data_IF_419953236493
#
_entry.id   IF_419953236493
#
_cell.length_a   1.000
_cell.length_b   1.000
_cell.length_c   1.000
_cell.angle_alpha   90.00
_cell.angle_beta   90.00
_cell.angle_gamma   90.00
#
_symmetry.space_group_name_H-M   'P 1'
#
loop_
_entity.id
_entity.type
_entity.pdbx_description
1 polymer ?
#
# COMPACT_ATOMS: atom_id res chain seq x y z
N UNK A 1 -3.64 -26.44 42.01
CA UNK A 1 -5.44 -27.68 41.31
C UNK A 1 -5.11 -26.78 39.52
N UNK A 2 -4.61 -27.93 38.72
CA UNK A 2 -4.30 -27.32 37.12
C UNK A 2 -5.76 -28.20 36.98
N UNK A 3 -6.72 -27.04 36.56
CA UNK A 3 -8.32 -27.32 35.92
C UNK A 3 -8.24 -27.56 34.35
N UNK A 4 -8.80 -28.53 34.48
CA UNK A 4 -8.88 -28.97 33.01
C UNK A 4 -9.75 -27.87 31.94
N UNK A 5 -9.22 -27.76 30.92
CA UNK A 5 -9.21 -26.40 29.81
C UNK A 5 -11.01 -27.00 29.36
N UNK A 6 -11.87 -26.10 29.82
CA UNK A 6 -13.01 -25.98 28.90
C UNK A 6 -13.45 -26.53 27.65
N UNK A 7 -12.38 -26.54 26.83
CA UNK A 7 -12.26 -27.22 25.17
C UNK A 7 -11.41 -28.28 25.50
N UNK A 8 -11.96 -29.53 25.21
CA UNK A 8 -11.03 -30.81 25.13
C UNK A 8 -10.79 -31.40 23.82
N UNK A 9 -9.76 -30.22 23.34
CA UNK A 9 -9.16 -30.01 21.82
C UNK A 9 -7.88 -31.17 21.55
N UNK A 10 -7.83 -32.04 20.15
CA UNK A 10 -6.77 -32.25 19.98
C UNK A 10 -5.97 -31.31 19.76
N UNK A 11 -4.40 -31.38 19.54
CA UNK A 11 -3.46 -30.69 19.98
C UNK A 11 -3.19 -29.85 17.84
N UNK A 12 -3.96 -30.30 17.35
CA UNK A 12 -4.27 -29.43 15.66
C UNK A 12 -5.62 -29.03 15.50
N UNK A 13 -6.49 -29.27 16.80
CA UNK A 13 -7.78 -28.58 17.03
C UNK A 13 -7.35 -27.02 17.62
N UNK A 14 -5.94 -26.84 18.79
CA UNK A 14 -5.64 -25.76 19.43
C UNK A 14 -4.91 -24.85 18.01
N UNK A 15 -4.55 -25.87 16.99
CA UNK A 15 -3.96 -24.77 15.75
C UNK A 15 -4.12 -24.50 15.24
N UNK A 16 -5.64 -24.81 14.94
CA UNK A 16 -6.72 -24.29 14.01
C UNK A 16 -7.16 -23.14 14.94
N UNK A 17 -7.62 -23.30 16.34
CA UNK A 17 -8.01 -22.44 17.10
C UNK A 17 -7.15 -21.16 16.65
N UNK A 18 -5.89 -21.18 17.52
CA UNK A 18 -5.02 -20.38 17.51
C UNK A 18 -4.99 -19.24 16.00
N UNK A 19 -5.21 -19.92 14.58
CA UNK A 19 -4.96 -19.50 13.67
C UNK A 19 -6.13 -19.05 13.42
N UNK A 20 -7.46 -19.17 13.68
CA UNK A 20 -8.73 -18.51 13.36
C UNK A 20 -9.03 -17.09 14.66
N UNK A 21 -8.22 -17.04 15.81
CA UNK A 21 -7.83 -16.01 16.77
C UNK A 21 -7.06 -14.92 16.10
N UNK A 22 -6.04 -15.75 15.52
CA UNK A 22 -4.86 -14.48 14.56
C UNK A 22 -5.51 -14.05 13.75
N UNK A 23 -6.34 -14.85 12.85
CA UNK A 23 -7.25 -14.26 11.85
C UNK A 23 -7.62 -13.45 11.97
N UNK A 24 -8.84 -13.51 12.77
CA UNK A 24 -9.60 -12.49 13.69
C UNK A 24 -8.89 -11.22 14.02
N UNK A 25 -7.92 -11.10 14.47
CA UNK A 25 -7.09 -9.95 15.18
C UNK A 25 -6.51 -9.14 13.28
N UNK A 26 -5.81 -9.95 12.44
CA UNK A 26 -5.64 -9.64 11.05
C UNK A 26 -7.12 -8.38 11.09
N UNK A 27 -7.72 -9.31 10.53
CA UNK A 27 -8.69 -8.76 9.65
C UNK A 27 -9.43 -7.47 10.41
N UNK A 28 -9.35 -7.39 12.24
CA UNK A 28 -9.36 -5.95 12.96
C UNK A 28 -8.68 -4.71 12.12
N UNK A 29 -7.22 -5.75 12.41
CA UNK A 29 -6.28 -4.52 11.83
C UNK A 29 -6.46 -3.95 10.77
N UNK A 30 -6.87 -4.79 9.75
CA UNK A 30 -7.03 -4.06 8.29
C UNK A 30 -8.07 -3.47 8.01
N UNK A 31 -8.97 -4.21 8.50
CA UNK A 31 -10.73 -3.63 8.16
C UNK A 31 -10.99 -1.95 9.36
N UNK A 32 -10.90 -2.09 10.41
CA UNK A 32 -11.11 -1.22 11.09
C UNK A 32 -9.91 -0.27 11.76
N UNK A 33 -8.83 -0.39 11.79
CA UNK A 33 -7.54 0.41 11.60
C UNK A 33 -6.99 1.08 10.89
N UNK A 34 -6.76 0.38 9.98
CA UNK A 34 -6.49 0.46 8.67
C UNK A 34 -7.07 1.22 7.46
N UNK A 35 -8.21 0.22 7.22
CA UNK A 35 -9.18 1.02 6.09
C UNK A 35 -10.15 2.15 6.60
N UNK A 36 -10.78 1.76 7.62
CA UNK A 36 -11.60 2.65 8.06
C UNK A 36 -11.03 3.59 9.12
N UNK A 37 -10.79 3.54 10.49
CA UNK A 37 -9.61 4.52 11.19
C UNK A 37 -8.60 5.48 10.70
N UNK A 38 -7.97 4.66 9.87
CA UNK A 38 -6.19 5.54 9.04
C UNK A 38 -7.10 5.83 8.29
N UNK A 39 -7.24 5.71 6.78
CA UNK A 39 -7.84 5.84 5.43
C UNK A 39 -9.20 6.28 5.08
N UNK A 40 -10.03 5.87 6.15
CA UNK A 40 -11.10 6.62 6.10
C UNK A 40 -12.26 5.99 4.62
N UNK A 41 -11.29 5.34 3.98
CA UNK A 41 -11.98 4.14 2.85
C UNK A 41 -13.28 3.38 2.98
N UNK A 42 -13.29 2.80 4.19
CA UNK A 42 -15.07 2.89 4.14
C UNK A 42 -15.26 2.92 5.61
N UNK A 43 -16.84 2.79 6.07
CA UNK A 43 -17.17 3.19 7.29
C UNK A 43 -17.87 1.75 7.22
N UNK A 44 -18.13 1.52 9.11
CA UNK A 44 -18.35 0.28 9.53
C UNK A 44 -19.80 1.05 10.18
N UNK A 45 -20.56 -0.11 10.49
CA UNK A 45 -21.76 -0.29 11.69
C UNK A 45 -21.04 0.21 12.76
N UNK A 46 -22.17 0.37 13.87
CA UNK A 46 -21.10 1.04 15.38
C UNK A 46 -20.84 0.08 16.05
N UNK A 47 -21.55 -0.76 15.75
CA UNK A 47 -21.46 -2.38 16.27
C UNK A 47 -20.43 -3.21 16.12
N UNK A 48 -20.14 -3.63 14.55
CA UNK A 48 -19.05 -4.02 14.06
C UNK A 48 -17.80 -3.18 14.10
N UNK A 49 -17.61 -1.51 14.32
CA UNK A 49 -16.61 -0.79 14.68
C UNK A 49 -16.02 -1.62 16.15
N UNK A 50 -17.20 -1.53 16.76
CA UNK A 50 -16.75 -1.28 18.32
C UNK A 50 -16.30 -2.69 18.38
N UNK A 51 -17.08 -4.06 17.89
CA UNK A 51 -16.27 -5.49 17.94
C UNK A 51 -14.69 -5.73 17.68
N UNK A 52 -14.44 -4.58 16.35
CA UNK A 52 -12.82 -4.57 15.91
C UNK A 52 -12.18 -4.14 16.80
N UNK A 53 -12.65 -3.16 17.44
CA UNK A 53 -11.76 -2.51 18.38
C UNK A 53 -11.70 -3.08 19.94
N UNK A 54 -12.52 -3.51 20.31
CA UNK A 54 -12.71 -4.06 21.28
C UNK A 54 -11.70 -5.43 21.43
N UNK A 55 -11.86 -6.19 20.58
CA UNK A 55 -11.10 -7.78 20.04
C UNK A 55 -9.53 -6.84 19.74
N UNK A 56 -9.41 -5.56 19.06
CA UNK A 56 -7.48 -5.02 19.61
C UNK A 56 -7.24 -4.86 20.90
N UNK A 57 -8.32 -4.56 21.50
CA UNK A 57 -7.84 -3.82 22.62
C UNK A 57 -7.17 -5.15 23.67
N UNK A 58 -8.38 -6.19 22.92
CA UNK A 58 -8.05 -8.11 24.30
C UNK A 58 -6.75 -8.12 23.66
N UNK A 59 -6.61 -8.41 22.33
CA UNK A 59 -5.47 -9.79 21.55
C UNK A 59 -4.64 -8.71 21.50
N UNK A 60 -4.02 -7.15 21.41
CA UNK A 60 -2.73 -6.29 20.99
C UNK A 60 -2.40 -5.85 22.12
N UNK A 61 -3.84 -4.89 23.17
CA UNK A 61 -3.68 -3.35 23.54
C UNK A 61 -3.49 -2.66 22.79
N UNK A 62 -4.02 -2.49 21.52
CA UNK A 62 -3.41 -1.00 20.96
C UNK A 62 -4.30 0.23 20.98
N UNK A 63 -3.64 0.95 21.05
CA UNK A 63 -4.68 2.04 21.08
C UNK A 63 -5.24 2.92 19.56
N UNK A 64 -6.60 2.68 19.60
CA UNK A 64 -7.02 3.06 18.10
C UNK A 64 -5.50 4.50 17.57
N UNK A 65 -6.04 5.52 18.47
CA UNK A 65 -5.69 6.99 17.95
C UNK A 65 -3.86 6.78 18.66
N UNK A 66 -3.13 6.22 18.43
CA UNK A 66 -1.68 5.79 18.53
C UNK A 66 -1.39 5.20 17.39
N UNK A 67 -2.10 4.14 17.03
CA UNK A 67 -1.88 3.13 15.99
C UNK A 67 -2.15 4.22 14.82
N UNK A 68 -2.98 5.05 14.48
CA UNK A 68 -3.63 5.79 13.73
C UNK A 68 -2.49 7.12 13.63
N UNK A 69 -2.22 7.86 14.46
CA UNK A 69 -0.90 8.75 13.97
C UNK A 69 0.07 8.42 13.66
N UNK A 70 0.57 6.63 13.80
CA UNK A 70 1.72 6.33 13.56
C UNK A 70 1.78 5.64 12.31
N UNK A 71 0.57 4.92 11.60
CA UNK A 71 0.47 4.79 10.11
C UNK A 71 0.27 5.83 9.73
N UNK A 72 -0.49 6.98 10.00
CA UNK A 72 -0.50 8.37 8.88
C UNK A 72 0.77 9.41 9.04
N UNK A 73 1.56 9.21 10.08
CA UNK A 73 2.99 9.40 10.03
C UNK A 73 4.07 8.97 9.12
N UNK A 74 3.78 7.40 8.88
CA UNK A 74 4.68 6.80 7.91
C UNK A 74 4.19 6.82 6.96
N UNK A 75 2.90 7.12 6.28
CA UNK A 75 2.25 7.64 5.03
C UNK A 75 2.90 9.39 4.66
N UNK A 76 2.55 10.07 5.35
CA UNK A 76 3.10 11.44 5.68
C UNK A 76 4.41 11.64 5.23
N UNK A 77 5.68 10.65 5.84
CA UNK A 77 6.60 10.79 5.67
C UNK A 77 7.86 9.92 5.44
N UNK A 78 6.79 9.03 4.53
CA UNK A 78 7.48 7.21 4.09
C UNK A 78 8.84 7.73 3.09
N UNK A 79 9.59 6.68 4.05
CA UNK A 79 10.73 6.39 3.59
C UNK A 79 11.77 7.52 3.96
N UNK A 80 11.43 8.47 4.23
CA UNK A 80 12.44 9.46 5.15
C UNK A 80 12.98 9.51 6.43
N UNK A 81 13.98 9.88 6.68
CA UNK A 81 14.43 9.71 8.38
C UNK A 81 13.30 10.51 9.14
N UNK A 82 12.13 10.67 9.20
CA UNK A 82 10.61 11.23 9.97
C UNK A 82 9.65 10.15 9.82
N UNK A 83 10.18 9.09 9.23
CA UNK A 83 9.20 7.79 9.11
C UNK A 83 9.65 6.74 10.47
N UNK A 84 8.46 6.89 11.13
CA UNK A 84 8.23 5.88 12.70
C UNK A 84 9.30 4.54 12.26
N UNK A 85 9.33 3.82 10.78
CA UNK A 85 9.73 2.45 10.98
C UNK A 85 9.98 2.30 9.61
N UNK A 86 10.39 3.36 8.95
CA UNK A 86 11.38 2.96 7.19
C UNK A 86 12.70 2.20 7.51
N UNK A 87 12.57 0.76 6.89
CA UNK A 87 13.16 0.40 6.91
C UNK A 87 14.58 0.73 5.82
N UNK A 88 14.15 1.61 5.17
CA UNK A 88 15.14 2.23 4.16
C UNK A 88 15.95 2.67 5.14
N UNK A 89 15.92 3.55 6.20
CA UNK A 89 16.59 4.15 7.37
C UNK A 89 16.94 3.57 8.27
N UNK A 90 16.17 2.73 8.82
CA UNK A 90 17.04 2.19 9.94
C UNK A 90 17.05 0.46 9.78
N UNK A 91 17.26 -0.01 9.10
CA UNK A 91 17.64 -1.08 7.65
C UNK A 91 16.57 -2.10 8.11
N UNK A 92 16.27 -3.31 7.49
CA UNK A 92 14.96 -3.95 7.34
C UNK A 92 15.59 -5.45 8.24
N UNK A 93 16.62 -5.17 8.90
CA UNK A 93 17.04 -6.23 10.19
C UNK A 93 16.30 -5.65 11.25
N UNK A 94 15.96 -4.61 11.71
CA UNK A 94 15.78 -3.72 12.68
C UNK A 94 14.04 -3.72 12.46
N UNK A 95 13.50 -3.29 10.98
CA UNK A 95 12.19 -3.28 11.61
C UNK A 95 11.52 -4.52 11.47
N UNK A 96 12.07 -5.63 10.76
CA UNK A 96 11.51 -7.18 11.30
C UNK A 96 11.61 -7.58 12.67
N UNK A 97 12.52 -7.59 13.16
CA UNK A 97 12.58 -7.91 14.60
C UNK A 97 12.64 -6.97 15.87
N UNK A 98 12.31 -5.63 15.41
CA UNK A 98 12.38 -4.77 16.57
C UNK A 98 11.54 -3.53 16.13
N UNK A 99 10.84 -3.82 14.78
CA UNK A 99 9.99 -3.20 14.39
C UNK A 99 8.43 -2.47 16.01
N UNK A 100 8.11 -3.28 16.80
CA UNK A 100 7.36 -2.95 17.72
C UNK A 100 8.41 -2.05 18.95
N UNK A 101 9.57 -1.81 18.78
CA UNK A 101 9.44 -0.99 19.57
C UNK A 101 10.03 0.55 19.13
N UNK A 102 10.39 0.50 17.59
CA UNK A 102 9.82 1.60 16.44
C UNK A 102 8.47 2.23 16.69
N UNK A 103 7.88 1.39 16.90
CA UNK A 103 6.55 1.72 17.20
C UNK A 103 5.79 2.36 18.36
N UNK A 104 6.52 1.72 19.26
CA UNK A 104 5.82 2.16 20.83
C UNK A 104 6.87 3.54 21.35
N UNK A 105 8.11 4.04 20.42
CA UNK A 105 8.57 5.08 20.73
C UNK A 105 8.38 6.08 20.08
N UNK A 106 7.45 5.83 18.59
CA UNK A 106 6.53 6.78 18.02
C UNK A 106 4.74 6.59 18.58
N UNK A 107 4.23 5.97 19.06
CA UNK A 107 2.94 5.79 19.95
C UNK A 107 3.07 6.46 21.25
N UNK A 108 4.64 6.94 21.52
CA UNK A 108 4.58 7.89 23.26
C UNK A 108 4.97 8.81 22.53
N UNK A 109 5.15 9.33 21.46
CA UNK A 109 5.42 10.78 20.99
C UNK A 109 4.26 11.73 20.91
N UNK A 110 3.75 12.27 22.27
CA UNK A 110 2.70 12.74 22.32
C UNK A 110 2.63 13.85 20.80
N UNK A 111 3.63 14.71 20.38
CA UNK A 111 3.39 15.53 19.33
C UNK A 111 2.91 14.68 18.26
N UNK A 112 3.52 13.43 17.83
CA UNK A 112 3.12 12.66 16.57
C UNK A 112 1.67 12.47 17.01
N UNK A 113 1.36 12.01 18.16
CA UNK A 113 -0.27 11.27 18.39
C UNK A 113 -0.95 12.48 17.78
N UNK A 114 -1.20 13.71 18.95
CA UNK A 114 -1.85 14.61 18.68
C UNK A 114 -2.24 15.48 16.68
N UNK A 115 -0.89 15.32 16.33
CA UNK A 115 -0.66 15.45 14.96
C UNK A 115 -1.41 15.26 13.80
N UNK A 116 -1.22 13.52 13.74
CA UNK A 116 -2.24 12.67 13.06
C UNK A 116 -3.21 11.64 13.58
N UNK A 117 -3.23 11.46 14.96
CA UNK A 117 -4.08 10.90 15.68
C UNK A 117 -5.38 11.39 15.45
N UNK A 118 -6.02 12.90 15.02
CA UNK A 118 -6.86 13.31 14.49
C UNK A 118 -8.19 12.36 13.93
N UNK A 119 -9.63 12.66 14.57
CA UNK A 119 -10.39 11.71 13.94
C UNK A 119 -10.65 10.48 14.74
N UNK A 120 -9.30 9.92 15.18
CA UNK A 120 -9.64 8.91 15.86
C UNK A 120 -10.43 8.31 17.19
N UNK A 121 -11.16 7.49 17.66
CA UNK A 121 -12.20 7.85 18.75
C UNK A 121 -11.57 8.18 19.93
N UNK A 122 -12.72 9.13 20.79
CA UNK A 122 -12.64 9.64 22.20
C UNK A 122 -14.32 9.41 23.17
N UNK A 123 -14.71 8.49 22.95
CA UNK A 123 -15.88 8.31 23.70
C UNK A 123 -15.59 7.98 24.61
N UNK A 124 -16.17 7.86 25.66
CA UNK A 124 -16.73 7.43 26.96
C UNK A 124 -15.81 6.23 27.50
N UNK A 125 -15.79 4.80 26.73
CA UNK A 125 -15.29 3.24 26.87
C UNK A 125 -13.65 3.53 26.61
N UNK A 126 -13.63 4.49 24.98
CA UNK A 126 -11.92 4.87 24.73
C UNK A 126 -11.49 5.69 25.98
N UNK A 127 -11.74 6.23 26.80
CA UNK A 127 -11.12 7.21 27.53
C UNK A 127 -11.12 6.36 28.98
N UNK A 128 -11.94 5.83 29.26
CA UNK A 128 -11.80 4.92 30.81
C UNK A 128 -11.53 3.46 30.59
N UNK A 129 -11.65 2.84 29.69
CA UNK A 129 -11.18 1.47 29.34
C UNK A 129 -10.03 1.27 28.16
N UNK A 130 -10.08 1.45 27.17
CA UNK A 130 -8.97 1.14 26.02
C UNK A 130 -8.08 2.07 26.18
N UNK A 131 -7.91 2.98 26.03
CA UNK A 131 -7.40 4.08 26.23
C UNK A 131 -5.90 4.20 27.95
N UNK A 132 -6.80 4.01 28.51
CA UNK A 132 -6.40 3.45 30.09
C UNK A 132 -5.67 2.45 30.79
N UNK A 133 -6.35 1.09 29.79
CA UNK A 133 -6.30 0.00 30.69
C UNK A 133 -5.66 -0.93 29.13
N UNK A 134 -5.13 -1.01 28.44
CA UNK A 134 -4.37 -1.42 27.43
C UNK A 134 -4.01 -3.10 27.95
N UNK A 135 -2.91 -2.95 28.85
CA UNK A 135 -2.75 -4.07 29.88
C UNK A 135 -3.56 -4.94 30.51
N UNK A 136 -4.65 -4.58 30.85
CA UNK A 136 -6.12 -5.40 31.39
C UNK A 136 -6.39 -6.29 29.73
N UNK A 137 -6.66 -5.72 28.94
CA UNK A 137 -7.14 -6.79 27.79
C UNK A 137 -6.01 -7.64 27.69
N UNK A 138 -4.79 -7.78 27.21
CA UNK A 138 -3.61 -8.09 27.28
C UNK A 138 -4.11 -9.55 28.63
N UNK A 139 -4.03 -9.12 29.55
CA UNK A 139 -4.06 -9.58 30.67
C UNK A 139 -5.83 -11.00 30.59
N UNK A 140 -6.70 -10.37 30.24
CA UNK A 140 -7.99 -10.63 30.16
C UNK A 140 -7.99 -11.64 28.91
N UNK A 141 -6.99 -11.33 27.43
CA UNK A 141 -7.18 -12.50 26.99
C UNK A 141 -6.41 -13.59 27.20
N UNK A 142 -5.46 -13.64 28.42
CA UNK A 142 -4.56 -14.86 28.93
C UNK A 142 -5.27 -15.34 29.42
N UNK A 143 -6.13 -14.41 30.20
CA UNK A 143 -7.05 -15.84 31.00
C UNK A 143 -8.34 -16.33 30.91
N UNK A 144 -8.76 -15.51 29.43
CA UNK A 144 -9.32 -16.81 28.91
C UNK A 144 -9.28 -17.85 27.98
N UNK A 145 -7.28 -17.39 27.79
CA UNK A 145 -6.85 -18.46 26.36
C UNK A 145 -6.65 -19.64 27.25
N UNK A 146 -6.00 -19.07 29.30
CA UNK A 146 -5.91 -20.68 29.66
C UNK A 146 -7.14 -21.10 30.28
N UNK A 147 -8.70 -20.20 30.27
CA UNK A 147 -9.55 -21.07 30.65
C UNK A 147 -9.98 -21.85 29.67
N UNK A 148 -9.99 -21.69 28.39
CA UNK A 148 -10.30 -22.57 27.15
C UNK A 148 -9.69 -23.93 26.80
N UNK A 149 -8.41 -23.48 26.81
CA UNK A 149 -7.15 -24.11 26.35
C UNK A 149 -5.99 -24.68 27.56
N UNK A 150 -6.73 -24.30 29.12
CA UNK A 150 -5.46 -25.22 29.44
C UNK A 150 -3.90 -23.87 30.03
N UNK A 151 -3.93 -24.45 31.44
CA UNK A 151 -2.54 -23.51 31.22
C UNK A 151 -1.30 -23.61 30.25
N UNK A 152 -1.10 -25.10 29.72
CA UNK A 152 0.41 -25.22 28.84
C UNK A 152 0.05 -24.64 27.46
N UNK A 153 -1.21 -24.91 27.06
CA UNK A 153 -1.43 -24.87 25.72
C UNK A 153 -2.31 -22.93 25.90
N UNK A 154 -2.91 -22.57 26.98
CA UNK A 154 -3.35 -21.58 26.69
C UNK A 154 -2.54 -20.38 26.55
N UNK A 155 -1.34 -21.04 26.99
CA UNK A 155 -0.45 -19.65 27.74
C UNK A 155 0.35 -19.84 26.20
N UNK A 156 0.38 -20.94 25.49
CA UNK A 156 1.36 -20.86 23.91
C UNK A 156 0.62 -19.98 22.59
N UNK A 157 -0.83 -20.62 23.37
CA UNK A 157 -2.00 -19.49 22.38
C UNK A 157 -1.97 -18.20 22.08
N UNK A 158 -1.74 -17.79 23.54
CA UNK A 158 -1.97 -16.12 24.07
C UNK A 158 -0.45 -15.60 23.51
N UNK A 159 0.46 -16.44 23.44
CA UNK A 159 2.04 -16.35 23.38
C UNK A 159 1.88 -15.58 22.02
N UNK A 160 1.50 -16.82 20.73
CA UNK A 160 1.37 -16.67 19.52
C UNK A 160 0.49 -15.87 18.97
N UNK A 161 -0.57 -15.42 19.71
CA UNK A 161 -1.54 -13.84 19.57
C UNK A 161 -0.72 -12.50 19.92
N UNK A 162 0.12 -12.85 20.89
CA UNK A 162 0.86 -11.49 21.17
C UNK A 162 1.64 -11.31 19.96
N UNK A 163 2.76 -12.58 19.71
CA UNK A 163 3.78 -12.05 18.78
C UNK A 163 3.43 -11.73 17.25
N UNK A 164 1.74 -12.04 17.09
CA UNK A 164 1.20 -12.19 15.95
C UNK A 164 1.65 -10.81 14.88
N UNK A 165 0.78 -9.70 15.59
CA UNK A 165 1.05 -8.82 14.76
C UNK A 165 2.13 -7.75 14.98
N UNK A 166 3.01 -7.79 16.17
CA UNK A 166 4.25 -7.38 15.72
C UNK A 166 5.13 -8.07 14.90
N UNK A 167 4.51 -9.30 14.41
CA UNK A 167 6.15 -9.79 13.64
C UNK A 167 5.40 -9.32 12.29
N UNK A 168 3.97 -9.77 11.97
CA UNK A 168 3.34 -9.65 10.49
C UNK A 168 3.50 -8.21 10.00
N UNK A 169 2.55 -7.45 10.77
CA UNK A 169 2.41 -5.89 11.03
C UNK A 169 3.74 -4.94 10.71
N UNK A 170 3.99 -5.19 11.85
CA UNK A 170 5.39 -4.02 12.29
C UNK A 170 6.61 -4.58 11.60
N UNK A 171 6.91 -6.00 11.80
CA UNK A 171 8.01 -6.53 10.90
C UNK A 171 7.87 -6.76 9.67
N UNK A 172 6.96 -7.54 9.39
CA UNK A 172 6.65 -8.16 7.61
C UNK A 172 6.32 -6.95 7.00
N UNK A 173 5.28 -6.68 6.97
CA UNK A 173 4.57 -5.50 6.02
C UNK A 173 5.18 -4.13 5.74
N UNK A 174 5.66 -3.34 7.30
CA UNK A 174 6.53 -2.49 7.42
C UNK A 174 7.68 -2.58 7.00
N UNK A 175 8.72 -3.63 7.42
CA UNK A 175 9.68 -4.41 6.83
C UNK A 175 9.97 -4.55 5.11
N UNK A 176 9.76 -5.59 4.73
CA UNK A 176 9.37 -6.58 3.70
C UNK A 176 8.55 -5.58 2.52
N UNK A 177 8.04 -5.14 3.22
CA UNK A 177 6.62 -4.35 2.35
C UNK A 177 7.23 -3.11 2.02
N UNK A 178 8.41 -2.28 2.18
CA UNK A 178 9.38 -1.19 1.82
C UNK A 178 10.46 -1.85 1.53
N UNK A 179 10.74 -3.36 1.47
CA UNK A 179 11.97 -3.36 0.96
C UNK A 179 12.19 -4.73 -0.45
N UNK A 180 11.71 -5.45 -0.58
CA UNK A 180 11.45 -6.50 -1.36
C UNK A 180 9.59 -6.72 -1.70
N UNK A 181 9.40 -7.36 -3.67
CA UNK A 181 8.49 -7.15 -4.01
C UNK A 181 8.55 -7.09 -5.21
N UNK A 182 7.50 -7.00 -5.80
CA UNK A 182 6.93 -6.38 -7.09
C UNK A 182 6.20 -5.38 -6.85
N UNK A 183 5.86 -4.36 -8.03
CA UNK A 183 5.10 -3.35 -7.92
C UNK A 183 4.40 -2.80 -9.40
N UNK A 184 2.82 -2.50 -9.05
CA UNK A 184 2.05 -2.23 -10.02
C UNK A 184 2.51 -1.03 -10.68
N UNK A 185 2.79 -0.18 -9.76
CA UNK A 185 2.89 1.50 -9.51
C UNK A 185 4.54 1.68 -9.28
N UNK A 186 4.33 3.14 -9.77
CA UNK A 186 5.43 4.06 -9.36
C UNK A 186 5.13 4.68 -8.91
N UNK A 187 4.88 4.75 -7.28
CA UNK A 187 4.90 5.69 -6.18
C UNK A 187 6.92 6.00 -5.50
N UNK A 188 6.60 6.96 -5.07
CA UNK A 188 7.73 7.79 -4.56
C UNK A 188 8.66 7.04 -3.80
N UNK A 189 7.87 6.63 -2.90
CA UNK A 189 8.27 5.69 -1.95
C UNK A 189 8.96 4.45 -2.26
N UNK A 190 9.30 3.68 -1.17
CA UNK A 190 10.25 2.02 -1.68
C UNK A 190 8.95 0.74 -1.66
N UNK A 191 7.54 1.52 -1.52
CA UNK A 191 6.78 -0.20 -1.13
C UNK A 191 6.83 -0.97 -2.09
N UNK A 192 6.57 -1.84 -2.09
CA UNK A 192 6.33 -3.26 -2.85
C UNK A 192 5.40 -4.11 -2.30
N UNK A 193 4.49 -5.10 -3.11
CA UNK A 193 3.63 -5.76 -3.17
C UNK A 193 4.33 -7.02 -2.57
N UNK A 194 4.51 -7.91 -1.50
CA UNK A 194 4.93 -9.27 -1.45
C UNK A 194 4.79 -10.10 -1.53
N UNK A 195 3.20 -10.47 -1.67
CA UNK A 195 2.42 -11.74 -2.74
C UNK A 195 1.53 -11.55 -3.34
N UNK A 196 1.02 -11.94 -3.96
CA UNK A 196 -0.30 -11.48 -4.52
C UNK A 196 -1.27 -12.11 -3.58
N UNK A 197 -0.98 -12.97 -3.29
CA UNK A 197 -2.24 -13.74 -2.25
C UNK A 197 -2.41 -13.33 -0.64
N UNK A 198 -2.85 -11.75 -0.98
CA UNK A 198 -3.28 -11.23 0.11
C UNK A 198 -4.00 -11.72 1.16
N UNK A 199 -4.09 -13.27 1.70
CA UNK A 199 -4.43 -14.27 2.47
C UNK A 199 -4.41 -13.93 4.08
N UNK A 200 -2.95 -13.96 4.04
CA UNK A 200 -2.35 -14.21 5.79
C UNK A 200 -2.33 -13.38 6.25
N UNK A 201 -2.42 -11.84 5.80
CA UNK A 201 -2.24 -10.80 6.62
C UNK A 201 -3.13 -9.58 6.30
N UNK A 202 -4.68 -10.38 5.96
CA UNK A 202 -5.58 -9.29 5.50
C UNK A 202 -5.76 -8.77 4.31
N UNK A 203 -4.87 -9.02 3.12
CA UNK A 203 -4.75 -8.03 1.70
C UNK A 203 -3.34 -6.83 1.83
N UNK A 204 -3.31 -7.11 2.91
CA UNK A 204 -1.85 -5.56 3.23
C UNK A 204 -0.67 -6.29 2.64
N UNK A 205 -0.40 -7.53 2.33
CA UNK A 205 0.90 -8.15 1.43
C UNK A 205 0.43 -7.18 0.39
N UNK A 206 -0.17 -6.35 -0.23
CA UNK A 206 -0.73 -5.60 -1.60
C UNK A 206 -0.11 -4.01 -1.33
N UNK A 207 0.96 -4.12 -0.55
CA UNK A 207 1.52 -2.26 -0.36
C UNK A 207 1.66 -1.76 -1.21
N UNK A 208 2.76 -1.84 -2.14
CA UNK A 208 2.35 -0.92 -3.33
C UNK A 208 1.27 -0.77 -3.45
N UNK A 209 0.42 -1.59 -3.99
CA UNK A 209 -1.15 -0.84 -4.50
C UNK A 209 -1.75 0.17 -3.47
N UNK A 210 -1.77 -0.46 -2.11
CA UNK A 210 -2.10 0.60 -1.05
C UNK A 210 -1.26 2.29 -0.98
N UNK A 211 -0.53 1.92 -1.27
CA UNK A 211 0.35 3.25 -0.95
C UNK A 211 0.46 4.01 -2.23
N UNK A 212 -0.14 3.40 -3.66
CA UNK A 212 0.02 4.37 -4.64
C UNK A 212 -1.92 4.67 -4.45
N UNK A 213 -2.76 4.04 -4.06
CA UNK A 213 -4.18 4.59 -3.75
C UNK A 213 -4.60 4.31 -2.40
N UNK A 214 -3.96 5.10 -1.70
CA UNK A 214 -4.67 4.39 0.20
C UNK A 214 -5.52 4.96 0.60
N UNK A 215 -6.59 6.12 -0.41
CA UNK A 215 -7.91 6.41 -0.06
C UNK A 215 -8.60 5.06 -0.32
N UNK A 216 -8.36 3.87 -1.24
CA UNK A 216 -9.15 2.90 -1.71
C UNK A 216 -9.06 1.78 -0.62
N UNK A 217 -10.36 1.01 -0.35
CA UNK A 217 -11.05 0.34 0.89
C UNK A 217 -10.64 -1.09 -0.20
N UNK A 218 -10.01 -1.34 -1.41
CA UNK A 218 -9.36 -2.33 -2.09
C UNK A 218 -7.77 -2.00 -2.01
N UNK A 219 -6.98 -3.35 -2.37
CA UNK A 219 -5.81 -2.98 -2.55
C UNK A 219 -6.08 -3.78 -3.40
N UNK A 220 -6.58 -4.69 -3.98
CA UNK A 220 -6.33 -5.37 -5.37
C UNK A 220 -6.22 -4.82 -6.36
N UNK A 221 -5.68 -4.65 -7.30
CA UNK A 221 -5.48 -3.67 -8.58
C UNK A 221 -5.44 -4.86 -9.64
N UNK A 222 -4.74 -6.22 -9.71
CA UNK A 222 -4.59 -7.07 -10.96
C UNK A 222 -5.82 -8.17 -10.54
N UNK A 223 -5.91 -8.48 -11.94
CA UNK A 223 -6.98 -10.08 -11.49
C UNK A 223 -6.79 -11.17 -10.75
N UNK A 224 -5.17 -11.29 -10.98
CA UNK A 224 -4.62 -12.49 -10.20
C UNK A 224 -4.22 -12.33 -8.54
N UNK A 225 -4.43 -10.65 -8.18
CA UNK A 225 -4.16 -10.24 -6.84
C UNK A 225 -5.40 -10.81 -6.11
N UNK A 226 -5.34 -11.25 -4.72
CA UNK A 226 -6.64 -11.75 -3.79
C UNK A 226 -6.11 -10.88 -3.10
N UNK A 227 -7.26 -10.18 -2.26
CA UNK A 227 -7.34 -9.45 -1.25
C UNK A 227 -8.82 -9.76 -0.15
N UNK A 228 -7.88 -10.89 0.65
CA UNK A 228 -9.14 -11.38 1.72
C UNK A 228 -9.76 -10.13 2.25
N UNK A 229 -9.01 -8.93 2.84
CA UNK A 229 -9.89 -7.96 3.72
C UNK A 229 -10.93 -7.32 2.94
N UNK A 230 -10.89 -6.90 1.13
CA UNK A 230 -11.92 -6.60 -0.14
C UNK A 230 -12.96 -7.68 0.43
N UNK A 231 -12.82 -9.16 0.33
CA UNK A 231 -13.63 -10.30 0.53
C UNK A 231 -14.29 -9.43 1.52
N UNK A 232 -14.29 -9.73 2.80
CA UNK A 232 -14.82 -9.23 3.97
C UNK A 232 -15.87 -8.06 4.08
N UNK A 233 -14.98 -6.71 3.59
CA UNK A 233 -15.72 -5.89 3.49
C UNK A 233 -16.95 -5.94 2.22
N UNK A 234 -16.94 -6.27 1.09
CA UNK A 234 -17.68 -7.14 0.44
C UNK A 234 -18.84 -7.70 0.74
N UNK A 235 -18.90 -8.44 1.97
CA UNK A 235 -19.27 -9.14 2.79
C UNK A 235 -20.50 -8.40 3.56
N UNK A 236 -19.79 -8.15 4.24
CA UNK A 236 -20.30 -6.73 5.16
C UNK A 236 -21.09 -5.98 4.94
N UNK A 237 -20.91 -5.64 3.38
CA UNK A 237 -21.56 -4.02 2.38
C UNK A 237 -22.60 -4.73 2.29
N UNK A 238 -22.90 -6.14 1.49
CA UNK A 238 -24.27 -7.26 1.49
C UNK A 238 -24.94 -6.88 2.73
N UNK A 239 -24.35 -6.97 3.94
CA UNK A 239 -25.02 -7.44 4.80
C UNK A 239 -25.52 -6.48 5.90
N UNK A 240 -25.43 -4.70 5.01
CA UNK A 240 -25.65 -3.31 5.65
C UNK A 240 -24.55 -3.20 6.88
N UNK A 241 -23.24 -3.81 7.50
CA UNK A 241 -22.84 -3.31 8.34
C UNK A 241 -21.13 -3.21 7.52
N UNK A 242 -20.86 -2.23 6.79
CA UNK A 242 -20.21 -1.59 5.82
C UNK A 242 -20.51 -0.99 5.01
N UNK A 243 -20.35 0.41 4.65
CA UNK A 243 -20.28 1.38 3.68
C UNK A 243 -18.47 1.78 3.17
N UNK A 244 -18.73 1.43 1.53
CA UNK A 244 -17.41 1.55 0.94
C UNK A 244 -17.53 3.15 0.41
N UNK A 245 -16.56 3.66 0.94
CA UNK A 245 -16.40 5.43 0.48
C UNK A 245 -15.92 5.26 -0.91
N UNK A 246 -14.94 4.87 -0.69
CA UNK A 246 -13.57 5.17 -1.83
C UNK A 246 -12.98 3.50 -2.70
N UNK A 247 -13.43 3.62 -3.94
CA UNK A 247 -12.22 2.24 -4.40
C UNK A 247 -11.54 3.22 -5.27
N UNK A 248 -10.27 2.37 -5.84
CA UNK A 248 -9.62 2.84 -6.91
C UNK A 248 -10.44 3.22 -8.15
N UNK A 249 -10.33 4.76 -8.64
CA UNK A 249 -10.78 5.07 -9.72
C UNK A 249 -10.18 4.41 -11.01
N UNK A 250 -11.57 3.85 -11.69
CA UNK A 250 -11.41 3.09 -13.27
C UNK A 250 -10.99 4.25 -14.29
N UNK A 251 -10.50 3.78 -15.05
CA UNK A 251 -9.97 4.80 -16.18
C UNK A 251 -11.66 3.70 -17.25
N UNK A 252 -11.88 4.71 -18.06
CA UNK A 252 -12.57 4.23 -19.58
C UNK A 252 -12.23 4.79 -20.52
N UNK A 253 -12.49 4.43 -21.98
CA UNK A 253 -12.35 5.51 -22.91
C UNK A 253 -13.17 5.60 -24.20
N UNK A 254 -12.92 7.01 -24.72
CA UNK A 254 -13.98 7.63 -25.75
C UNK A 254 -12.63 7.76 -26.85
N UNK A 255 -12.63 6.43 -28.24
CA UNK A 255 -12.15 6.90 -29.23
C UNK A 255 -12.53 7.86 -30.11
N UNK A 256 -13.36 8.65 -29.99
CA UNK A 256 -14.04 9.71 -30.89
C UNK A 256 -12.79 10.95 -30.34
N UNK A 257 -12.77 11.24 -29.01
CA UNK A 257 -11.86 12.13 -28.45
C UNK A 257 -10.60 12.93 -29.66
N UNK A 258 -10.18 13.62 -30.20
CA UNK A 258 -9.27 14.05 -30.62
C UNK A 258 -8.40 15.19 -30.02
N UNK A 259 -8.77 15.65 -28.72
CA UNK A 259 -8.28 16.81 -27.70
C UNK A 259 -7.90 16.24 -26.45
N UNK A 260 -7.48 17.06 -25.43
CA UNK A 260 -7.80 16.74 -23.80
C UNK A 260 -8.78 17.44 -23.85
N UNK A 261 -9.48 17.25 -22.61
CA UNK A 261 -10.76 18.07 -22.48
C UNK A 261 -10.57 17.89 -20.21
N UNK A 262 -11.27 18.74 -19.58
CA UNK A 262 -11.34 18.74 -18.65
C UNK A 262 -12.04 16.92 -17.95
N UNK A 263 -12.07 16.51 -18.80
CA UNK A 263 -12.89 15.03 -18.36
C UNK A 263 -11.54 14.39 -18.39
N UNK A 264 -10.47 14.25 -19.73
CA UNK A 264 -9.70 13.72 -20.14
C UNK A 264 -8.13 14.35 -18.78
N UNK A 265 -8.43 15.45 -18.23
CA UNK A 265 -7.58 16.20 -17.09
C UNK A 265 -8.19 15.35 -15.20
N UNK A 266 -9.15 15.05 -15.23
CA UNK A 266 -10.29 14.22 -14.24
C UNK A 266 -9.67 13.09 -14.27
N UNK A 267 -9.52 12.51 -15.14
CA UNK A 267 -9.64 10.87 -15.32
C UNK A 267 -7.61 10.76 -15.47
N UNK A 268 -6.85 11.47 -15.76
CA UNK A 268 -5.67 11.03 -15.53
C UNK A 268 -5.19 11.84 -14.43
N UNK A 269 -5.39 12.98 -14.00
CA UNK A 269 -5.33 13.06 -12.19
C UNK A 269 -5.37 12.33 -11.29
N UNK A 270 -6.48 11.82 -11.45
CA UNK A 270 -7.09 10.90 -10.59
C UNK A 270 -5.82 9.30 -10.70
N UNK A 271 -5.90 9.07 -12.11
CA UNK A 271 -5.30 7.96 -12.11
C UNK A 271 -4.27 7.63 -12.38
N UNK A 272 -3.29 8.79 -12.06
CA UNK A 272 -1.84 9.35 -12.74
C UNK A 272 -1.11 8.04 -12.42
N UNK A 273 -0.94 7.09 -11.46
CA UNK A 273 -0.37 5.94 -11.49
C UNK A 273 -0.90 4.62 -12.14
N UNK A 274 -1.83 4.99 -12.79
CA UNK A 274 -2.24 3.41 -13.63
C UNK A 274 -1.79 4.21 -14.89
N UNK A 275 -1.80 5.72 -15.50
CA UNK A 275 -1.94 6.35 -16.42
C UNK A 275 0.14 5.69 -16.81
N UNK A 276 0.58 6.21 -15.99
CA UNK A 276 2.33 5.93 -16.07
C UNK A 276 2.31 4.31 -15.68
N UNK A 277 1.08 3.53 -15.19
CA UNK A 277 1.70 2.25 -15.44
C UNK A 277 1.64 1.53 -17.12
N UNK A 278 0.68 2.27 -17.32
CA UNK A 278 0.07 1.88 -18.96
C UNK A 278 1.36 2.47 -19.84
N UNK A 279 1.86 3.47 -19.30
CA UNK A 279 3.19 4.52 -20.16
C UNK A 279 4.24 3.50 -20.05
N UNK A 280 4.23 2.43 -18.93
CA UNK A 280 5.73 1.63 -18.87
C UNK A 280 5.31 0.55 -19.93
N UNK A 281 4.72 -0.02 -19.49
CA UNK A 281 3.70 -1.24 -20.12
C UNK A 281 3.76 -1.23 -21.89
N UNK A 282 2.56 -0.04 -22.30
CA UNK A 282 2.84 0.07 -23.57
C UNK A 282 3.73 0.69 -24.66
N UNK A 283 4.69 2.14 -23.80
CA UNK A 283 5.77 2.65 -24.21
C UNK A 283 6.84 1.79 -24.26
N UNK A 284 7.63 2.25 -23.05
CA UNK A 284 8.75 1.94 -22.10
C UNK A 284 9.27 0.32 -22.70
N UNK A 285 8.51 -0.51 -22.34
CA UNK A 285 9.25 -1.84 -22.67
C UNK A 285 8.61 -2.47 -23.99
N UNK A 286 7.68 -1.79 -24.75
CA UNK A 286 8.14 -2.38 -26.40
C UNK A 286 9.18 -1.46 -26.69
N UNK A 287 10.04 -0.15 -26.94
CA UNK A 287 10.88 0.27 -27.11
C UNK A 287 12.37 -0.39 -26.71
N UNK A 288 11.98 -0.46 -25.39
CA UNK A 288 13.48 -1.27 -24.41
C UNK A 288 13.55 -3.05 -25.01
N UNK A 289 12.74 -3.26 -25.50
CA UNK A 289 12.46 -4.77 -26.43
C UNK A 289 12.59 -4.76 -28.04
N UNK A 290 12.60 -3.71 -28.16
CA UNK A 290 12.66 -3.37 -29.76
C UNK A 290 14.09 -3.34 -29.69
N UNK A 291 15.05 -2.43 -28.67
CA UNK A 291 16.61 -1.88 -28.68
C UNK A 291 17.03 -3.26 -28.52
N UNK A 292 16.63 -3.60 -27.27
CA UNK A 292 17.57 -5.32 -27.16
C UNK A 292 17.51 -6.11 -28.48
N UNK A 293 16.53 -6.17 -29.20
CA UNK A 293 16.33 -6.71 -30.13
C UNK A 293 17.45 -6.53 -31.48
N UNK A 294 17.02 -5.20 -31.31
CA UNK A 294 18.45 -4.67 -32.48
C UNK A 294 19.86 -5.10 -32.17
N UNK A 295 20.62 -4.68 -31.23
CA UNK A 295 21.14 -4.66 -30.06
C UNK A 295 21.55 -6.66 -30.12
N UNK A 296 21.16 -7.37 -30.63
CA UNK A 296 21.42 -9.15 -30.69
C UNK A 296 22.44 -9.37 -31.22
N UNK A 297 23.45 -9.94 -30.10
CA UNK A 297 24.69 -10.12 -30.64
C UNK A 297 25.72 -8.88 -30.27
N UNK A 298 25.91 -7.48 -29.67
CA UNK A 298 26.56 -6.88 -29.51
C UNK A 298 26.86 -6.87 -28.26
N UNK A 299 27.77 -6.76 -27.58
CA UNK A 299 28.17 -6.43 -26.14
C UNK A 299 27.73 -5.63 -25.44
N UNK A 300 27.25 -4.26 -26.13
CA UNK A 300 26.44 -3.37 -25.41
C UNK A 300 24.91 -3.37 -24.87
N UNK A 301 24.43 -4.78 -25.50
CA UNK A 301 23.52 -5.22 -25.28
C UNK A 301 23.00 -5.47 -23.13
N UNK A 302 24.20 -5.86 -22.98
CA UNK A 302 24.75 -6.17 -21.45
C UNK A 302 24.11 -4.75 -20.89
N UNK A 303 24.84 -3.59 -21.05
CA UNK A 303 25.18 -2.50 -20.56
C UNK A 303 23.41 -1.85 -20.83
N UNK A 304 22.71 -1.87 -21.84
CA UNK A 304 21.38 -1.18 -21.56
C UNK A 304 20.13 -2.45 -20.96
N UNK A 305 20.84 -3.31 -20.78
CA UNK A 305 19.77 -4.68 -19.74
C UNK A 305 19.95 -3.83 -18.39
N UNK A 306 21.15 -3.49 -17.65
CA UNK A 306 21.61 -2.88 -16.48
C UNK A 306 21.15 -1.83 -16.65
N UNK A 307 21.27 -0.23 -17.57
CA UNK A 307 20.61 0.80 -17.74
C UNK A 307 19.27 0.68 -17.24
N UNK A 308 18.50 -0.16 -17.71
CA UNK A 308 16.95 -0.12 -17.52
C UNK A 308 16.49 -1.33 -16.24
N UNK A 309 17.26 -1.59 -15.84
CA UNK A 309 17.27 -2.13 -14.43
C UNK A 309 17.54 -0.91 -13.10
N UNK A 310 18.54 -0.52 -13.46
CA UNK A 310 18.67 0.41 -13.22
C UNK A 310 17.95 2.01 -12.66
N UNK A 311 17.04 2.14 -14.24
CA UNK A 311 16.80 3.23 -13.82
C UNK A 311 15.27 2.98 -13.34
N UNK A 312 14.65 1.66 -13.18
CA UNK A 312 13.38 1.40 -12.62
C UNK A 312 13.23 0.99 -11.07
N UNK A 313 15.08 1.08 -10.58
CA UNK A 313 15.26 1.01 -9.76
C UNK A 313 15.39 2.66 -8.90
N UNK A 314 16.00 3.95 -9.89
CA UNK A 314 16.22 4.65 -9.43
C UNK A 314 15.05 5.81 -9.06
N UNK A 315 13.56 5.35 -10.41
CA UNK A 315 12.10 5.91 -9.95
C UNK A 315 11.87 5.43 -8.67
N UNK A 316 12.14 4.50 -7.55
CA UNK A 316 11.99 3.74 -6.48
C UNK A 316 12.86 5.00 -5.72
N UNK A 317 14.22 4.90 -5.52
CA UNK A 317 14.46 5.27 -4.80
C UNK A 317 15.96 6.36 -5.03
N UNK A 318 15.97 7.69 -4.59
CA UNK A 318 16.36 8.82 -4.71
C UNK A 318 18.09 8.63 -4.74
N UNK A 319 18.56 7.54 -5.43
CA UNK A 319 20.27 7.32 -5.72
C UNK A 319 20.28 8.27 -6.50
N UNK A 320 21.51 9.21 -6.23
CA UNK A 320 21.96 10.21 -7.53
C UNK A 320 23.03 9.64 -8.10
N UNK A 321 24.07 8.75 -7.51
CA UNK A 321 24.84 7.82 -8.52
C UNK A 321 24.46 7.08 -9.46
N UNK A 322 23.34 6.26 -9.47
CA UNK A 322 22.38 5.53 -10.01
C UNK A 322 21.77 5.93 -11.34
N UNK A 323 21.20 7.54 -11.46
CA UNK A 323 20.87 8.64 -12.01
C UNK A 323 21.97 8.22 -12.76
N UNK A 324 22.82 9.21 -12.90
CA UNK A 324 24.62 9.54 -13.48
C UNK A 324 24.53 8.17 -14.84
N UNK A 325 25.17 7.29 -14.22
CA UNK A 325 25.30 6.09 -14.58
C UNK A 325 24.58 5.77 -15.72
N UNK A 326 22.64 5.66 -15.11
CA UNK A 326 21.66 5.65 -16.26
C UNK A 326 21.92 6.51 -17.29
N UNK A 327 22.45 7.69 -17.51
CA UNK A 327 22.66 8.70 -18.64
C UNK A 327 23.60 8.14 -19.44
N UNK A 328 24.79 7.78 -19.21
CA UNK A 328 25.59 7.31 -19.86
C UNK A 328 24.86 6.28 -21.00
N UNK A 329 24.26 5.40 -20.14
CA UNK A 329 23.94 4.58 -21.30
C UNK A 329 22.58 4.82 -22.54
N UNK A 330 22.55 5.47 -21.62
CA UNK A 330 20.94 6.21 -22.58
C UNK A 330 21.14 6.84 -23.60
N UNK A 331 22.75 7.21 -24.14
CA UNK A 331 23.12 7.75 -24.83
C UNK A 331 23.52 6.75 -26.42
N UNK A 332 23.91 5.46 -26.18
CA UNK A 332 24.12 3.86 -26.83
C UNK A 332 22.42 4.04 -27.49
N UNK A 333 21.12 4.73 -26.95
CA UNK A 333 19.78 4.42 -27.35
C UNK A 333 19.21 5.88 -27.56
N UNK A 334 19.18 6.65 -28.21
CA UNK A 334 19.01 7.82 -28.63
C UNK A 334 16.58 7.65 -28.30
N UNK A 335 16.38 6.38 -29.06
CA UNK A 335 14.93 6.32 -28.48
C UNK A 335 14.31 6.21 -27.29
N UNK A 336 15.15 5.23 -26.69
CA UNK A 336 14.85 4.59 -25.25
C UNK A 336 14.64 6.06 -24.41
N UNK A 337 16.40 6.95 -24.75
CA UNK A 337 16.34 8.36 -23.70
C UNK A 337 15.34 9.27 -24.03
N UNK A 338 14.80 9.04 -25.62
CA UNK A 338 14.01 10.34 -25.65
C UNK A 338 12.21 9.63 -25.10
N UNK A 339 12.00 8.67 -24.88
CA UNK A 339 10.98 7.75 -24.26
C UNK A 339 11.19 8.16 -22.75
N UNK A 340 12.03 8.27 -22.22
CA UNK A 340 12.47 8.22 -20.45
C UNK A 340 11.88 10.29 -20.46
N UNK A 341 12.55 10.71 -21.38
CA UNK A 341 12.02 12.24 -21.47
C UNK A 341 10.90 12.61 -21.33
N UNK A 342 10.10 11.92 -22.23
CA UNK A 342 9.06 12.08 -22.74
C UNK A 342 7.96 11.81 -21.15
N UNK A 343 8.22 10.34 -20.57
CA UNK A 343 7.97 9.90 -19.25
C UNK A 343 7.77 11.02 -18.50
N UNK A 344 9.37 11.67 -18.02
CA UNK A 344 9.61 12.46 -17.00
C UNK A 344 8.41 13.80 -17.45
N UNK A 345 8.42 14.26 -18.40
CA UNK A 345 7.31 15.51 -18.40
C UNK A 345 6.16 15.02 -18.89
N UNK A 346 5.57 13.51 -18.99
CA UNK A 346 4.30 13.65 -18.95
C UNK A 346 4.03 13.57 -17.09
N UNK A 347 5.08 12.96 -16.47
CA UNK A 347 5.05 12.65 -14.88
C UNK A 347 4.64 14.52 -14.37
N UNK A 348 5.50 15.41 -14.73
CA UNK A 348 5.67 16.95 -14.46
C UNK A 348 4.09 17.78 -14.65
N UNK A 349 3.47 16.90 -15.46
CA UNK A 349 2.12 17.88 -15.72
C UNK A 349 0.99 18.25 -14.92
N UNK A 350 1.10 16.86 -13.96
CA UNK A 350 0.27 17.26 -12.83
C UNK A 350 0.93 17.18 -11.34
N UNK A 351 2.41 17.29 -11.14
CA UNK A 351 2.98 17.12 -10.24
C UNK A 351 3.57 18.59 -9.71
N UNK A 352 2.73 19.79 -9.52
CA UNK A 352 2.68 21.47 -9.03
C UNK A 352 1.52 21.69 -8.30
N UNK A 353 1.39 21.88 -7.29
CA UNK A 353 0.34 21.77 -6.18
C UNK A 353 -0.56 23.17 -6.60
N UNK A 354 -0.18 23.93 -7.20
CA UNK A 354 -0.96 25.33 -7.74
C UNK A 354 -1.54 25.34 -9.28
N UNK A 355 -1.23 24.43 -9.98
CA UNK A 355 -1.54 23.85 -12.10
C UNK A 355 -2.88 24.42 -11.84
N UNK A 356 -3.77 24.87 -12.61
CA UNK A 356 -4.87 25.25 -12.63
C UNK A 356 -5.27 24.14 -13.73
N UNK A 357 -6.68 23.44 -13.96
CA UNK A 357 -7.04 22.41 -14.57
C UNK A 357 -6.72 22.52 -15.75
N UNK A 358 -7.11 23.65 -16.69
CA UNK A 358 -6.14 24.51 -17.59
C UNK A 358 -5.25 24.08 -18.14
N UNK A 359 -4.61 24.52 -17.67
CA UNK A 359 -3.18 24.43 -17.26
C UNK A 359 -2.28 22.94 -17.08
N UNK A 360 -3.01 22.06 -16.63
CA UNK A 360 -3.00 20.85 -17.16
C UNK A 360 -3.31 20.51 -18.31
N UNK A 361 -4.58 20.92 -18.45
CA UNK A 361 -5.12 20.20 -19.62
C UNK A 361 -4.07 20.80 -21.00
N UNK A 362 -3.55 22.31 -21.06
CA UNK A 362 -2.83 22.60 -22.27
C UNK A 362 -1.39 21.64 -22.05
N UNK A 363 -0.47 21.35 -20.87
CA UNK A 363 0.39 20.26 -20.67
C UNK A 363 0.03 19.31 -21.42
N UNK A 364 -1.12 18.57 -21.64
CA UNK A 364 -1.22 17.04 -21.80
C UNK A 364 -1.70 16.76 -23.10
N UNK A 365 -1.94 18.20 -24.11
CA UNK A 365 -2.65 18.40 -25.05
C UNK A 365 -0.93 18.76 -25.83
N UNK A 366 0.14 19.50 -25.10
CA UNK A 366 1.48 19.34 -25.64
C UNK A 366 2.42 19.01 -25.50
N UNK A 367 2.25 17.28 -24.56
CA UNK A 367 2.17 16.22 -24.51
C UNK A 367 1.79 15.82 -26.08
N UNK A 368 0.72 15.49 -25.88
CA UNK A 368 0.49 14.28 -27.09
C UNK A 368 1.10 15.04 -28.63
N UNK A 369 1.16 16.27 -28.88
CA UNK A 369 1.28 16.94 -29.99
C UNK A 369 3.08 16.88 -30.22
N UNK A 370 3.35 16.23 -28.88
CA UNK A 370 5.21 16.27 -28.98
C UNK A 370 5.52 14.82 -28.82
N UNK A 371 4.79 14.01 -28.84
CA UNK A 371 4.59 12.27 -29.03
C UNK A 371 4.04 11.80 -30.68
N UNK A 372 3.39 13.05 -31.13
CA UNK A 372 2.98 12.45 -32.32
C UNK A 372 3.94 12.91 -33.21
N UNK A 373 4.91 14.03 -33.03
CA UNK A 373 5.90 14.80 -33.69
C UNK A 373 7.08 13.54 -33.25
N UNK A 374 7.36 12.79 -32.65
CA UNK A 374 8.50 11.87 -32.28
C UNK A 374 8.64 11.34 -33.41
N UNK A 375 7.86 10.63 -34.33
CA UNK A 375 7.89 9.81 -35.21
C UNK A 375 8.35 8.22 -34.45
N UNK A 376 8.11 8.39 -33.22
CA UNK A 376 8.01 6.73 -32.19
C UNK A 376 6.61 6.92 -32.61
N UNK A 377 6.18 5.38 -32.96
CA UNK A 377 4.83 4.53 -33.06
C UNK A 377 4.23 4.76 -32.15
N UNK A 378 4.94 3.96 -31.32
CA UNK A 378 4.23 3.76 -29.61
C UNK A 378 3.96 4.79 -28.94
N UNK A 379 4.75 6.16 -29.00
CA UNK A 379 4.50 7.16 -28.08
C UNK A 379 3.04 7.94 -29.22
N UNK A 380 2.71 7.68 -30.50
CA UNK A 380 1.50 8.49 -31.08
C UNK A 380 0.68 7.37 -30.46
N UNK A 381 0.58 6.09 -30.83
CA UNK A 381 -0.42 5.56 -29.93
C UNK A 381 -0.74 5.66 -28.46
N UNK A 382 0.10 6.07 -27.80
CA UNK A 382 -0.24 6.41 -26.17
C UNK A 382 -0.85 7.94 -25.90
N UNK A 383 -0.62 8.62 -27.07
CA UNK A 383 -0.84 10.27 -26.86
C UNK A 383 -2.65 9.66 -27.18
N UNK A 384 -2.80 9.41 -28.41
CA UNK A 384 -3.94 9.12 -28.96
C UNK A 384 -5.07 8.41 -27.84
N UNK A 385 -4.63 7.23 -26.79
CA UNK A 385 -4.91 6.74 -26.07
C UNK A 385 -5.20 7.57 -24.71
N UNK A 386 -4.07 8.45 -24.53
CA UNK A 386 -4.47 9.74 -23.45
C UNK A 386 -5.07 10.48 -23.47
N UNK A 387 -5.63 11.17 -24.51
CA UNK A 387 -6.77 11.94 -25.12
C UNK A 387 -8.21 11.63 -25.00
N UNK A 388 -8.21 10.16 -25.20
CA UNK A 388 -9.30 9.16 -24.92
C UNK A 388 -9.72 8.68 -23.80
N UNK A 389 -8.79 9.28 -22.40
CA UNK A 389 -9.41 8.65 -21.32
C UNK A 389 -10.52 9.64 -20.92
N UNK A 390 -11.43 8.40 -19.90
CA UNK A 390 -12.30 9.59 -19.08
C UNK A 390 -12.63 8.53 -17.95
N UNK A 391 -13.11 8.96 -16.80
CA UNK A 391 -13.58 8.43 -15.37
C UNK A 391 -14.62 7.17 -16.08
N UNK A 392 -14.77 5.76 -15.27
CA UNK A 392 -15.61 5.23 -15.97
C UNK A 392 -16.61 5.80 -14.81
N UNK A 393 -17.74 5.66 -15.57
CA UNK A 393 -19.33 5.77 -15.00
C UNK A 393 -19.32 4.71 -13.51
N UNK A 394 -19.41 5.16 -12.31
CA UNK A 394 -19.68 3.82 -11.22
C UNK A 394 -21.01 3.18 -11.07
#
# INVERSE_FOLDING_TARGET
MFHLPLLDLPWWGIVLATLALTHITIISVTLYLHRHQAHRAVDLHAGLSHFFRFWLWLTTGMVTREWVAVHRKHHARVDTAEDPHSPQIHGIGRVLWRGVGLYRRAATDQATVVKYGTGAPDDAVERALYSRHPALGLATMLAIDLLLFGFTAGTLVWAVQMAWIPFWAAGVINGVGHWFGYRNYETRDASRNIAPWGIVIGGEELHNNHHAYASSARFSTRPFEIDIGWVYLRAFAALGLATIRRTIPSLDRVDAKRHCDLETVNAVVANRFQVMSDFFQQVVKRVYREELRALRGSPERGLVKRAVAALNRASATPDRRLADHVHDYLELCPRLRYVFTMKSLLQETWNSAQTSPETIMQRLEDWCVQAENSGIQVLDEFSQRLRAYRLATA
#
